data_IF_124775725063
#
_entry.id   IF_124775725063
#
_cell.length_a   1.000
_cell.length_b   1.000
_cell.length_c   1.000
_cell.angle_alpha   90.00
_cell.angle_beta   90.00
_cell.angle_gamma   90.00
#
_symmetry.space_group_name_H-M   'P 1'
#
loop_
_entity.id
_entity.type
_entity.pdbx_description
1 polymer ?
#
# COMPACT_ATOMS: atom_id res chain seq x y z
N UNK A 1 6.09 4.40 11.54
CA UNK A 1 7.74 3.89 11.41
C UNK A 1 7.95 3.73 10.11
N UNK A 2 9.08 4.30 9.00
CA UNK A 2 9.82 3.96 8.30
C UNK A 2 10.88 3.47 8.15
N UNK A 3 11.74 1.81 7.85
CA UNK A 3 12.64 2.07 7.94
C UNK A 3 12.99 0.88 6.32
N UNK A 4 14.51 1.38 6.00
CA UNK A 4 14.70 0.82 4.71
C UNK A 4 15.94 0.48 5.05
N UNK A 5 16.40 -0.66 4.59
CA UNK A 5 17.37 -1.66 4.81
C UNK A 5 18.25 -2.11 3.41
N UNK A 6 19.41 -1.50 3.62
CA UNK A 6 19.99 -1.56 2.14
C UNK A 6 20.87 -2.84 2.20
N UNK A 7 20.69 -3.96 1.49
CA UNK A 7 21.52 -5.45 1.20
C UNK A 7 22.43 -5.43 0.70
N UNK A 8 22.25 -4.66 -0.83
CA UNK A 8 23.51 -4.09 -1.79
C UNK A 8 23.10 -2.77 -2.32
N UNK A 9 23.80 -2.23 -3.40
CA UNK A 9 23.30 -1.18 -4.22
C UNK A 9 22.07 -1.57 -5.12
N UNK A 10 21.81 -2.96 -5.27
CA UNK A 10 20.84 -3.12 -5.83
C UNK A 10 19.37 -4.13 -5.45
N UNK A 11 19.97 -5.00 -4.09
CA UNK A 11 18.59 -5.03 -3.39
C UNK A 11 18.24 -4.05 -2.01
N UNK A 12 17.39 -3.77 -1.65
CA UNK A 12 16.59 -3.37 -0.44
C UNK A 12 15.56 -4.15 -0.02
N UNK A 13 15.04 -4.09 1.46
CA UNK A 13 14.21 -4.30 2.30
C UNK A 13 13.73 -3.41 3.01
N UNK A 14 12.26 -2.88 2.74
CA UNK A 14 11.63 -1.46 3.27
C UNK A 14 10.23 -2.73 4.20
N UNK A 15 9.97 -1.64 5.54
CA UNK A 15 9.59 -2.14 6.45
C UNK A 15 8.70 -1.00 7.10
N UNK A 16 7.35 -0.83 6.72
CA UNK A 16 6.56 0.10 7.52
C UNK A 16 5.54 -0.33 8.42
N UNK A 17 5.85 0.37 9.54
CA UNK A 17 4.78 0.37 10.63
C UNK A 17 3.51 1.56 11.13
N UNK A 18 2.54 1.16 10.89
CA UNK A 18 1.60 2.44 11.40
C UNK A 18 0.63 2.29 12.09
N UNK A 19 0.33 2.59 13.20
CA UNK A 19 -0.84 2.85 14.09
C UNK A 19 -1.04 4.10 14.66
N UNK A 20 -2.77 3.95 14.29
CA UNK A 20 -3.61 4.99 14.86
C UNK A 20 -4.26 4.75 16.20
N UNK A 21 -4.13 5.46 17.05
CA UNK A 21 -5.22 5.11 18.43
C UNK A 21 -6.16 6.56 17.93
N UNK A 22 -7.74 6.15 18.07
CA UNK A 22 -8.75 7.25 18.59
C UNK A 22 -10.03 6.37 18.92
N UNK A 23 -10.39 7.53 19.82
CA UNK A 23 -11.77 7.12 20.25
C UNK A 23 -13.40 7.11 18.56
N UNK A 24 -12.75 8.10 17.33
CA UNK A 24 -13.76 7.70 16.28
C UNK A 24 -13.94 7.15 15.18
N UNK A 25 -14.73 7.12 14.73
CA UNK A 25 -14.92 5.87 13.37
C UNK A 25 -14.31 4.71 13.57
N UNK A 26 -13.58 3.81 12.87
CA UNK A 26 -13.50 2.69 13.07
C UNK A 26 -12.26 2.24 13.87
N UNK A 27 -12.38 3.35 15.26
CA UNK A 27 -11.84 3.54 16.40
C UNK A 27 -9.81 2.59 16.10
N UNK A 28 -9.31 2.87 16.62
CA UNK A 28 -7.86 1.84 16.59
C UNK A 28 -7.70 0.81 15.51
N UNK A 29 -6.58 1.33 14.65
CA UNK A 29 -6.48 0.31 13.52
C UNK A 29 -4.46 0.22 13.78
N UNK A 30 -4.05 -0.58 12.92
CA UNK A 30 -2.89 -1.01 12.53
C UNK A 30 -2.65 -1.18 11.21
N UNK A 31 -1.27 -0.96 10.81
CA UNK A 31 -1.12 -1.53 9.44
C UNK A 31 0.85 -1.32 9.39
N UNK A 32 0.78 -2.95 8.40
CA UNK A 32 2.50 -3.02 8.51
C UNK A 32 2.14 -3.37 6.77
N UNK A 33 3.45 -2.79 6.23
CA UNK A 33 3.90 -3.13 4.95
C UNK A 33 5.28 -3.84 5.06
N UNK A 34 5.76 -4.07 4.53
CA UNK A 34 6.64 -4.70 3.81
C UNK A 34 7.52 -5.01 1.87
N UNK A 35 8.39 -4.53 2.10
CA UNK A 35 8.47 -4.30 0.76
C UNK A 35 9.70 -4.89 0.53
N UNK A 36 9.91 -5.81 -1.03
CA UNK A 36 11.73 -6.22 -1.32
C UNK A 36 11.93 -5.58 -2.48
N UNK A 37 13.09 -5.37 -2.52
CA UNK A 37 13.45 -4.47 -4.09
C UNK A 37 14.51 -5.53 -4.37
N UNK A 38 14.33 -6.36 -5.40
CA UNK A 38 15.38 -7.27 -5.73
C UNK A 38 16.06 -6.74 -6.79
N UNK A 39 15.86 -5.82 -7.49
CA UNK A 39 16.88 -5.07 -8.04
C UNK A 39 16.16 -3.86 -8.39
N UNK A 40 16.75 -2.54 -9.01
CA UNK A 40 16.98 -1.55 -9.57
C UNK A 40 15.45 -1.09 -10.06
N UNK A 41 14.78 -2.76 -10.51
CA UNK A 41 13.71 -2.56 -11.68
C UNK A 41 12.79 -3.40 -11.21
N UNK A 42 12.83 -4.22 -10.11
CA UNK A 42 12.50 -5.21 -9.80
C UNK A 42 11.57 -5.36 -8.42
N UNK A 43 10.51 -5.04 -7.90
CA UNK A 43 9.88 -5.04 -6.32
C UNK A 43 9.18 -5.55 -6.20
N UNK A 44 8.64 -6.20 -5.14
CA UNK A 44 7.06 -6.96 -4.50
C UNK A 44 6.99 -6.77 -3.20
N UNK A 45 5.52 -5.99 -2.97
CA UNK A 45 5.42 -5.68 -1.85
C UNK A 45 3.99 -6.19 -1.38
N UNK A 46 3.91 -6.35 -0.22
CA UNK A 46 2.78 -6.45 0.73
C UNK A 46 1.81 -6.10 2.06
N UNK A 47 0.77 -5.57 1.81
CA UNK A 47 0.29 -4.39 3.06
C UNK A 47 -0.55 -4.60 3.35
N UNK A 48 -1.07 -5.06 4.72
CA UNK A 48 -1.95 -5.24 5.45
C UNK A 48 -2.19 -4.06 6.54
N UNK A 49 -4.02 -3.64 6.82
CA UNK A 49 -4.22 -2.79 7.81
C UNK A 49 -5.58 -3.55 8.16
N UNK A 50 -5.52 -3.26 9.62
CA UNK A 50 -6.59 -4.06 10.10
C UNK A 50 -6.91 -3.28 11.13
N UNK A 51 -8.12 -3.07 11.49
CA UNK A 51 -9.05 -2.31 12.68
C UNK A 51 -9.38 -3.06 13.89
N UNK A 52 -9.00 -2.92 14.68
CA UNK A 52 -8.74 -4.51 16.22
C UNK A 52 -10.29 -4.05 16.75
N UNK A 53 -10.21 -2.64 17.27
CA UNK A 53 -11.04 -2.31 18.56
C UNK A 53 -12.78 -2.06 18.01
N UNK A 54 -13.15 -2.39 17.17
CA UNK A 54 -14.14 -2.31 16.89
C UNK A 54 -15.33 -3.21 17.43
N UNK A 55 -16.37 -3.27 18.29
CA UNK A 55 -17.49 -3.74 19.19
C UNK A 55 -18.21 -4.48 17.93
N UNK A 56 -17.88 -3.66 16.42
CA UNK A 56 -19.07 -4.30 15.37
C UNK A 56 -18.38 -5.40 14.97
N UNK A 57 -18.21 -6.42 14.28
CA UNK A 57 -17.48 -7.23 13.47
C UNK A 57 -17.63 -6.91 12.38
N UNK A 58 -18.63 -6.44 11.73
CA UNK A 58 -18.69 -6.35 10.48
C UNK A 58 -17.63 -5.20 9.68
N UNK A 59 -17.06 -4.07 11.25
CA UNK A 59 -16.35 -3.14 10.31
C UNK A 59 -14.79 -3.85 11.02
N UNK A 60 -14.72 -4.55 11.43
CA UNK A 60 -13.06 -5.20 11.90
C UNK A 60 -12.56 -5.72 10.20
N UNK A 61 -12.32 -4.91 9.33
CA UNK A 61 -11.84 -4.97 7.97
C UNK A 61 -10.60 -5.11 7.71
N UNK A 62 -10.04 -6.36 7.50
CA UNK A 62 -8.56 -6.36 6.93
C UNK A 62 -8.57 -6.03 5.56
N UNK A 63 -7.88 -4.93 5.38
CA UNK A 63 -7.22 -4.40 4.16
C UNK A 63 -5.89 -4.99 3.83
N UNK A 64 -6.07 -6.01 3.28
CA UNK A 64 -4.65 -6.85 2.43
C UNK A 64 -4.59 -6.25 1.02
N UNK A 65 -3.40 -5.82 0.51
CA UNK A 65 -2.60 -5.85 -0.63
C UNK A 65 -1.60 -6.12 -0.78
N UNK A 66 -1.47 -7.11 -2.02
CA UNK A 66 0.04 -7.28 -2.62
C UNK A 66 0.23 -7.10 -3.99
N UNK A 67 1.06 -6.86 -4.41
CA UNK A 67 1.84 -6.23 -5.64
C UNK A 67 3.18 -6.57 -6.07
N UNK A 68 3.60 -6.39 -7.06
CA UNK A 68 4.76 -6.15 -7.83
C UNK A 68 4.88 -4.77 -8.77
N UNK A 69 6.11 -4.69 -9.16
CA UNK A 69 6.09 -3.38 -10.27
C UNK A 69 7.47 -4.04 -10.64
N UNK A 70 7.46 -3.69 -12.25
CA UNK A 70 9.15 -4.16 -12.97
C UNK A 70 9.07 -3.06 -14.00
N UNK A 71 10.43 -2.17 -13.80
CA UNK A 71 10.46 -1.12 -14.61
C UNK A 71 11.17 -1.21 -15.92
N UNK A 72 11.36 -1.45 -16.96
CA UNK A 72 12.33 -1.33 -18.07
C UNK A 72 12.57 -0.21 -18.82
N UNK A 73 13.82 0.61 -18.56
CA UNK A 73 13.92 1.96 -19.17
C UNK A 73 12.85 3.16 -19.07
N UNK A 74 11.67 3.51 -19.66
CA UNK A 74 10.47 4.99 -19.42
C UNK A 74 9.69 3.90 -18.91
N UNK A 75 9.44 2.44 -19.01
CA UNK A 75 8.29 1.90 -18.45
C UNK A 75 8.23 0.92 -17.23
N UNK A 76 7.17 1.39 -16.56
CA UNK A 76 6.88 0.90 -15.68
C UNK A 76 5.43 -0.10 -15.21
N UNK A 77 5.40 -1.26 -15.34
CA UNK A 77 4.26 -2.05 -14.73
C UNK A 77 4.01 -2.14 -14.32
N UNK A 78 2.96 -2.49 -12.97
CA UNK A 78 2.46 -3.10 -12.07
C UNK A 78 1.24 -3.98 -11.84
N UNK A 79 1.29 -4.56 -11.39
CA UNK A 79 0.09 -5.64 -10.61
C UNK A 79 -0.04 -5.65 -9.31
N UNK A 80 -1.16 -5.59 -9.10
CA UNK A 80 -1.45 -5.36 -7.57
C UNK A 80 -3.05 -5.96 -7.35
N UNK A 81 -3.18 -7.18 -6.01
CA UNK A 81 -4.48 -7.36 -5.80
C UNK A 81 -4.49 -7.54 -4.38
N UNK A 82 -5.64 -6.67 -4.55
CA UNK A 82 -6.00 -6.35 -2.81
C UNK A 82 -7.32 -6.04 -2.71
N UNK A 83 -7.56 -5.36 -1.46
CA UNK A 83 -8.96 -4.74 -0.91
C UNK A 83 -8.44 -3.67 -0.48
N UNK A 84 -8.88 -2.25 -1.76
CA UNK A 84 -8.07 -0.98 -1.67
C UNK A 84 -9.20 -0.13 -0.44
N UNK A 85 -8.82 0.10 1.14
CA UNK A 85 -9.56 1.36 1.76
C UNK A 85 -10.49 2.53 1.17
N UNK A 86 -11.34 2.30 1.26
CA UNK A 86 -12.38 3.62 0.78
C UNK A 86 -11.73 4.65 1.56
N UNK A 87 -11.76 6.10 0.86
CA UNK A 87 -11.53 6.86 1.19
C UNK A 87 -11.47 8.35 0.91
N UNK A 88 -11.27 9.40 1.16
CA UNK A 88 -10.52 10.81 0.61
C UNK A 88 -9.39 10.65 0.56
N UNK A 89 -8.75 10.61 -0.83
CA UNK A 89 -7.63 11.18 -1.03
C UNK A 89 -7.17 12.59 -2.05
N UNK A 90 -6.58 13.21 -0.86
CA UNK A 90 -6.39 14.78 -1.28
C UNK A 90 -4.66 14.69 -2.40
N UNK A 91 -4.90 15.02 -3.41
CA UNK A 91 -3.41 15.27 -4.37
C UNK A 91 -3.98 16.76 -4.39
N UNK A 92 -2.55 17.94 -4.64
CA UNK A 92 -2.77 19.17 -4.68
C UNK A 92 -3.77 19.94 -4.61
N UNK A 93 -4.34 19.90 -2.94
CA UNK A 93 -5.48 20.28 -2.63
C UNK A 93 -6.71 20.26 -2.85
N UNK A 94 -7.09 18.81 -4.00
CA UNK A 94 -8.13 18.39 -4.12
C UNK A 94 -8.21 17.15 -3.65
N UNK A 95 -9.75 17.22 -2.91
CA UNK A 95 -10.07 15.94 -2.66
C UNK A 95 -10.68 14.95 -3.31
N UNK A 96 -10.95 13.69 -3.64
CA UNK A 96 -11.50 13.11 -4.35
C UNK A 96 -12.26 11.81 -3.33
N UNK A 97 -13.22 11.57 -3.78
CA UNK A 97 -13.79 10.00 -2.58
C UNK A 97 -13.50 8.80 -3.62
N UNK A 98 -12.63 7.60 -3.17
CA UNK A 98 -12.24 6.98 -3.42
C UNK A 98 -13.07 5.46 -3.11
N UNK A 99 -14.01 4.68 -3.59
CA UNK A 99 -14.93 4.11 -3.08
C UNK A 99 -14.29 2.72 -2.64
N UNK A 100 -14.37 1.87 -1.78
CA UNK A 100 -14.07 0.45 -1.25
C UNK A 100 -14.38 -0.31 -2.73
N UNK A 101 -13.14 -0.88 -2.79
CA UNK A 101 -13.15 -1.71 -3.98
C UNK A 101 -11.88 -3.09 -3.42
N UNK A 102 -12.13 -4.41 -4.19
CA UNK A 102 -11.23 -5.45 -4.12
C UNK A 102 -11.32 -5.65 -5.72
N UNK A 103 -9.80 -5.97 -5.86
CA UNK A 103 -9.88 -6.38 -7.44
C UNK A 103 -8.55 -6.31 -7.47
N UNK A 104 -8.23 -7.01 -8.66
CA UNK A 104 -7.19 -6.52 -9.80
C UNK A 104 -6.53 -5.13 -10.34
N UNK A 105 -5.50 -4.69 -10.25
CA UNK A 105 -5.31 -3.31 -10.33
C UNK A 105 -3.70 -3.69 -11.18
N UNK A 106 -3.91 -3.67 -12.78
CA UNK A 106 -3.13 -3.34 -13.38
C UNK A 106 -2.93 -1.79 -13.89
N UNK A 107 -0.87 -1.45 -14.22
CA UNK A 107 -1.12 -0.27 -14.63
C UNK A 107 0.36 -0.19 -15.52
N UNK A 108 0.46 0.66 -16.30
CA UNK A 108 1.55 0.63 -17.32
C UNK A 108 1.65 2.05 -16.76
N UNK A 109 2.72 2.87 -16.69
CA UNK A 109 3.26 4.30 -16.75
C UNK A 109 4.44 4.32 -17.71
N UNK A 110 4.56 5.07 -18.38
CA UNK A 110 5.60 5.42 -19.32
C UNK A 110 5.79 6.95 -19.50
N UNK A 111 6.87 7.11 -18.80
CA UNK A 111 7.73 8.65 -18.98
C UNK A 111 8.42 8.77 -19.77
N UNK A 112 8.37 9.97 -20.54
CA UNK A 112 8.74 10.75 -21.80
C UNK A 112 9.39 11.76 -22.34
N UNK A 113 9.66 12.01 -20.61
CA UNK A 113 10.39 13.26 -20.44
C UNK A 113 11.46 13.21 -19.20
#
# INVERSE_FOLDING_TARGET
MDNTFKINDKKSFRLELQHLSTKNDNKNWYAYGIEYNISSSFSIYYNNLYNYQNPDKDKKINYYNFGGSYTMGMNRLALNYGRQRGGLVCTGGICRYVPESTGITFSIITSIF
#
